data_IF_600809752345
#
_entry.id   IF_600809752345
#
_cell.length_a   1.000
_cell.length_b   1.000
_cell.length_c   1.000
_cell.angle_alpha   90.00
_cell.angle_beta   90.00
_cell.angle_gamma   90.00
#
_symmetry.space_group_name_H-M   'P 1'
#
loop_
_entity.id
_entity.type
_entity.pdbx_description
1 polymer ?
#
# COMPACT_ATOMS: atom_id res chain seq x y z
N UNK A 1 -41.00 -37.29 -53.28
CA UNK A 1 -40.92 -35.60 -53.26
C UNK A 1 -40.09 -35.51 -51.99
N UNK A 2 -39.30 -36.23 -51.07
CA UNK A 2 -38.39 -34.83 -50.61
C UNK A 2 -38.72 -34.56 -48.95
N UNK A 3 -37.93 -34.64 -48.66
CA UNK A 3 -36.39 -34.72 -48.52
C UNK A 3 -36.10 -34.95 -46.73
N UNK A 4 -34.92 -35.60 -45.86
CA UNK A 4 -34.05 -35.23 -44.26
C UNK A 4 -33.58 -34.58 -44.36
N UNK A 5 -33.71 -34.32 -43.16
CA UNK A 5 -32.38 -33.35 -42.48
C UNK A 5 -32.59 -34.13 -40.92
N UNK A 6 -31.57 -34.50 -40.53
CA UNK A 6 -30.01 -34.18 -40.56
C UNK A 6 -29.16 -32.98 -39.93
N UNK A 7 -29.14 -33.34 -38.25
CA UNK A 7 -27.94 -33.25 -37.87
C UNK A 7 -27.79 -31.18 -37.47
N UNK A 8 -27.17 -30.94 -36.35
CA UNK A 8 -25.97 -31.18 -35.49
C UNK A 8 -25.78 -30.23 -34.55
N UNK A 9 -24.80 -30.62 -33.73
CA UNK A 9 -24.11 -29.97 -33.05
C UNK A 9 -24.63 -29.12 -31.09
N UNK A 10 -24.08 -29.24 -29.96
CA UNK A 10 -22.94 -29.67 -29.50
C UNK A 10 -22.75 -29.73 -28.24
N UNK A 11 -22.26 -30.56 -27.57
CA UNK A 11 -21.87 -30.28 -26.13
C UNK A 11 -20.40 -29.27 -26.02
N UNK A 12 -20.69 -28.66 -25.67
CA UNK A 12 -19.12 -27.56 -25.72
C UNK A 12 -19.43 -26.30 -24.29
N UNK A 13 -18.63 -27.32 -23.15
CA UNK A 13 -18.41 -26.35 -21.93
C UNK A 13 -18.08 -25.11 -22.58
N UNK A 14 -18.46 -23.46 -22.13
CA UNK A 14 -17.89 -22.91 -21.64
C UNK A 14 -18.62 -22.33 -19.91
N UNK A 15 -18.38 -22.89 -18.86
CA UNK A 15 -17.95 -22.50 -17.62
C UNK A 15 -17.57 -21.20 -18.08
N UNK A 16 -17.35 -20.12 -18.60
CA UNK A 16 -16.46 -18.90 -17.88
C UNK A 16 -17.11 -18.53 -16.87
N UNK A 17 -15.83 -19.24 -15.69
CA UNK A 17 -16.37 -18.79 -14.42
C UNK A 17 -14.94 -17.82 -14.67
N UNK A 18 -15.81 -16.47 -14.86
CA UNK A 18 -15.05 -15.30 -15.05
C UNK A 18 -14.89 -14.84 -13.35
N UNK A 19 -13.31 -15.45 -12.48
CA UNK A 19 -12.70 -15.12 -11.61
C UNK A 19 -12.83 -13.76 -11.69
N UNK A 20 -13.44 -12.83 -12.35
CA UNK A 20 -13.24 -11.19 -12.58
C UNK A 20 -13.84 -10.91 -11.32
N UNK A 21 -13.91 -11.31 -10.47
CA UNK A 21 -14.36 -10.86 -8.66
C UNK A 21 -13.29 -10.12 -8.10
N UNK A 22 -11.77 -10.34 -8.84
CA UNK A 22 -10.70 -9.52 -8.57
C UNK A 22 -10.67 -8.10 -8.74
N UNK A 23 -11.03 -7.24 -7.57
CA UNK A 23 -11.62 -5.71 -7.72
C UNK A 23 -10.13 -4.92 -8.53
N UNK A 24 -10.26 -4.24 -9.56
CA UNK A 24 -9.61 -3.46 -10.26
C UNK A 24 -8.44 -3.31 -9.35
N UNK A 25 -8.57 -2.68 -8.07
CA UNK A 25 -7.07 -2.33 -7.35
C UNK A 25 -5.96 -3.90 -7.44
N UNK A 26 -6.43 -4.81 -6.92
CA UNK A 26 -5.87 -5.76 -7.10
C UNK A 26 -4.42 -6.04 -8.74
N UNK A 27 -5.11 -5.47 -9.59
CA UNK A 27 -4.93 -5.89 -11.39
C UNK A 27 -2.99 -4.68 -10.90
N UNK A 28 -3.27 -3.71 -10.37
CA UNK A 28 -2.93 -2.79 -10.47
C UNK A 28 -2.04 -2.47 -9.43
N UNK A 29 -1.59 -3.04 -8.01
CA UNK A 29 -0.94 -3.21 -6.80
C UNK A 29 0.75 -3.14 -7.27
N UNK A 30 1.46 -2.79 -6.40
CA UNK A 30 2.61 -2.24 -6.65
C UNK A 30 3.61 -3.73 -6.11
N UNK A 31 2.53 -4.31 -5.45
CA UNK A 31 2.72 -5.28 -4.24
C UNK A 31 4.15 -6.35 -4.50
N UNK A 32 4.06 -7.03 -5.83
CA UNK A 32 5.09 -7.49 -6.15
C UNK A 32 6.21 -7.33 -6.63
N UNK A 33 6.31 -5.58 -7.20
CA UNK A 33 7.14 -4.69 -7.19
C UNK A 33 8.24 -4.79 -6.23
N UNK A 34 7.55 -4.25 -4.70
CA UNK A 34 8.55 -4.22 -3.47
C UNK A 34 9.40 -5.36 -2.84
N UNK A 35 10.88 -4.52 -2.93
CA UNK A 35 11.85 -5.01 -2.46
C UNK A 35 11.90 -5.29 -1.04
N UNK A 36 11.43 -6.38 -0.59
CA UNK A 36 10.54 -6.44 1.03
C UNK A 36 12.09 -7.02 2.06
N UNK A 37 13.16 -7.37 1.43
CA UNK A 37 14.22 -7.37 2.04
C UNK A 37 15.50 -6.63 1.98
N UNK A 38 14.83 -5.40 1.17
CA UNK A 38 15.83 -4.11 1.42
C UNK A 38 15.02 -2.96 2.46
N UNK A 39 13.93 -2.96 2.24
CA UNK A 39 12.72 -2.74 3.21
C UNK A 39 13.43 -2.15 5.03
N UNK A 40 13.25 -0.67 4.95
CA UNK A 40 13.37 -0.78 6.51
C UNK A 40 12.34 0.06 7.41
N UNK A 41 12.33 0.10 8.80
CA UNK A 41 11.41 0.94 9.34
C UNK A 41 12.08 1.43 10.66
N UNK A 42 12.31 2.59 11.04
CA UNK A 42 12.95 3.50 12.00
C UNK A 42 11.49 3.45 13.15
N UNK A 43 12.24 3.49 14.45
CA UNK A 43 11.35 4.08 15.76
C UNK A 43 9.90 2.86 15.46
N UNK A 44 9.71 1.25 15.25
CA UNK A 44 9.23 0.36 15.16
C UNK A 44 9.17 -0.45 17.08
N UNK A 45 7.73 -0.11 17.53
CA UNK A 45 8.10 -1.10 18.32
C UNK A 45 8.42 -2.83 18.73
N UNK A 46 7.81 -3.19 17.60
CA UNK A 46 8.30 -5.02 17.06
C UNK A 46 8.86 -5.03 15.71
N UNK A 47 10.00 -5.18 16.29
CA UNK A 47 11.31 -5.39 14.73
C UNK A 47 10.60 -6.14 13.87
N UNK A 48 10.19 -5.77 12.57
CA UNK A 48 10.01 -6.02 11.23
C UNK A 48 8.35 -5.85 11.22
N UNK A 49 8.29 -5.32 12.51
CA UNK A 49 6.08 -4.57 12.07
C UNK A 49 5.96 -3.95 10.48
N UNK A 50 6.82 -2.81 10.13
CA UNK A 50 6.77 -2.37 8.97
C UNK A 50 6.74 -3.55 7.77
N UNK A 51 7.48 -4.17 7.79
CA UNK A 51 7.91 -5.19 7.31
C UNK A 51 6.07 -6.36 6.91
N UNK A 52 6.03 -6.34 8.16
CA UNK A 52 4.55 -7.33 8.00
C UNK A 52 3.42 -6.58 7.95
N UNK A 53 3.32 -5.41 8.12
CA UNK A 53 1.97 -4.79 7.93
C UNK A 53 2.27 -4.89 6.13
N UNK A 54 2.68 -3.70 5.47
CA UNK A 54 3.11 -4.28 3.95
C UNK A 54 2.78 -5.14 3.20
N UNK A 55 3.42 -6.35 4.18
CA UNK A 55 3.19 -7.79 3.48
C UNK A 55 1.67 -8.10 3.83
N UNK A 56 1.02 -7.44 4.36
CA UNK A 56 -0.55 -7.78 3.94
C UNK A 56 -1.44 -7.97 2.96
N UNK A 57 -1.69 -9.02 2.57
CA UNK A 57 -2.82 -9.59 1.52
C UNK A 57 -4.02 -8.82 1.24
N UNK A 58 -5.01 -8.50 0.22
CA UNK A 58 -5.98 -7.94 -0.15
C UNK A 58 -6.81 -8.57 0.84
N UNK A 59 -6.93 -9.78 1.00
CA UNK A 59 -7.53 -10.53 1.87
C UNK A 59 -7.22 -9.99 3.54
N UNK A 60 -5.92 -9.96 4.05
CA UNK A 60 -5.83 -9.62 5.26
C UNK A 60 -6.09 -8.19 5.52
N UNK A 61 -6.73 -6.99 4.79
CA UNK A 61 -6.35 -6.10 4.75
C UNK A 61 -7.28 -4.62 6.21
N UNK A 62 -8.23 -6.11 6.38
CA UNK A 62 -8.95 -6.00 7.68
C UNK A 62 -8.98 -6.42 8.52
N UNK A 63 -8.02 -7.38 9.10
CA UNK A 63 -6.90 -7.77 10.16
C UNK A 63 -6.16 -6.96 10.87
N UNK A 64 -6.79 -6.67 12.51
CA UNK A 64 -5.57 -5.85 13.30
C UNK A 64 -4.51 -6.13 13.55
N UNK A 65 -4.22 -7.84 13.62
CA UNK A 65 -2.54 -8.04 13.25
C UNK A 65 -1.97 -8.61 11.94
N UNK A 66 -0.63 -7.98 11.48
CA UNK A 66 0.22 -7.33 11.93
C UNK A 66 0.02 -5.80 12.36
N UNK A 67 0.24 -4.94 13.54
CA UNK A 67 0.12 -3.66 13.54
C UNK A 67 1.63 -3.06 13.95
N UNK A 68 1.41 -1.75 12.76
CA UNK A 68 2.79 -1.00 12.71
C UNK A 68 2.58 -0.09 13.97
N UNK A 69 3.43 0.01 15.30
CA UNK A 69 3.28 0.87 16.56
C UNK A 69 4.87 1.66 16.59
N UNK A 70 5.01 2.54 17.23
CA UNK A 70 6.21 3.20 17.82
C UNK A 70 6.59 3.20 18.81
N UNK A 71 7.53 3.20 19.01
CA UNK A 71 8.15 2.36 20.36
C UNK A 71 8.09 3.42 21.33
N UNK A 72 8.39 4.79 21.22
CA UNK A 72 9.11 5.54 22.12
C UNK A 72 8.24 7.29 21.72
N UNK A 73 8.43 7.68 20.07
CA UNK A 73 8.05 8.94 20.35
C UNK A 73 7.38 8.76 19.13
N UNK A 74 6.25 9.55 18.83
CA UNK A 74 5.00 9.78 17.85
C UNK A 74 5.75 10.06 16.06
N UNK A 75 6.59 8.97 16.08
CA UNK A 75 7.05 9.09 14.96
C UNK A 75 7.94 7.96 14.27
N UNK A 76 7.30 7.67 12.89
CA UNK A 76 7.61 6.40 12.47
C UNK A 76 8.16 6.49 11.07
N UNK A 77 9.27 6.26 10.73
CA UNK A 77 9.48 6.74 9.66
C UNK A 77 9.98 5.07 8.26
N UNK A 78 9.22 4.38 7.65
CA UNK A 78 9.68 3.72 6.72
C UNK A 78 9.89 4.32 5.57
N UNK A 79 11.10 2.30 4.92
CA UNK A 79 11.40 2.91 3.48
C UNK A 79 11.15 1.74 2.93
N UNK A 80 10.55 2.10 1.76
CA UNK A 80 9.80 1.15 1.26
C UNK A 80 10.91 1.09 -0.66
N UNK A 81 11.85 0.17 -1.08
CA UNK A 81 12.23 0.05 -1.89
C UNK A 81 11.27 -0.56 -2.82
N UNK A 82 11.40 -0.46 -4.53
CA UNK A 82 10.97 -0.89 -5.47
C UNK A 82 12.10 -1.64 -6.42
N UNK A 83 11.88 -2.89 -7.00
CA UNK A 83 12.56 -3.86 -7.34
C UNK A 83 12.92 -3.16 -9.04
N UNK A 84 12.17 -2.97 -9.21
CA UNK A 84 11.87 -1.58 -10.81
C UNK A 84 11.36 -0.37 -10.68
N UNK A 85 11.76 0.74 -11.34
CA UNK A 85 11.27 1.76 -11.66
C UNK A 85 9.72 1.89 -12.25
N UNK A 86 9.08 2.14 -10.87
CA UNK A 86 7.59 1.88 -11.30
C UNK A 86 6.52 3.97 -10.94
N UNK A 87 5.49 3.83 -11.26
CA UNK A 87 4.60 4.75 -11.30
C UNK A 87 3.61 4.50 -9.94
N UNK A 88 3.81 5.83 -8.95
CA UNK A 88 2.68 5.48 -7.77
C UNK A 88 1.00 6.53 -8.38
N UNK A 89 0.16 5.70 -8.02
CA UNK A 89 -0.91 6.04 -8.76
C UNK A 89 -1.71 6.49 -7.20
N UNK A 90 -1.91 5.75 -6.01
CA UNK A 90 -2.34 6.01 -5.04
C UNK A 90 -2.07 5.05 -3.91
N UNK A 91 -1.43 5.60 -2.76
CA UNK A 91 -2.04 4.43 -1.58
C UNK A 91 -2.98 4.01 -0.93
N UNK A 92 -3.04 3.05 -0.32
CA UNK A 92 -3.84 1.90 0.25
C UNK A 92 -3.47 2.27 1.59
N UNK A 93 -4.21 2.84 2.69
CA UNK A 93 -4.17 2.88 4.13
C UNK A 93 -5.08 2.88 5.14
N UNK A 94 -4.95 2.06 6.49
CA UNK A 94 -5.71 2.03 7.09
C UNK A 94 -5.08 2.47 8.35
N UNK A 95 -5.68 2.87 9.32
CA UNK A 95 -5.79 3.75 10.76
C UNK A 95 -6.36 2.96 11.54
N UNK A 96 -6.72 3.22 12.88
CA UNK A 96 -6.98 3.02 14.11
C UNK A 96 -8.09 4.52 13.89
N UNK A 97 -9.35 4.32 14.62
CA UNK A 97 -10.24 5.26 14.92
C UNK A 97 -9.35 6.01 16.62
N UNK A 98 -8.41 5.98 16.83
CA UNK A 98 -7.88 6.24 17.91
C UNK A 98 -7.41 7.59 17.93
N UNK A 99 -7.77 8.38 18.95
CA UNK A 99 -6.99 10.20 18.88
C UNK A 99 -5.59 9.66 18.63
N UNK A 100 -4.66 8.76 18.78
CA UNK A 100 -3.04 8.74 18.64
C UNK A 100 -3.33 7.94 17.32
N UNK A 101 -4.18 7.80 16.22
CA UNK A 101 -4.09 7.33 15.08
C UNK A 101 -3.51 8.69 13.88
N UNK A 102 -2.30 8.49 13.32
CA UNK A 102 -1.87 9.69 12.82
C UNK A 102 -2.86 10.50 11.87
N UNK A 103 -2.53 11.55 11.48
CA UNK A 103 -3.27 12.30 10.49
C UNK A 103 -2.58 13.10 9.47
N UNK A 104 -1.09 12.82 9.53
CA UNK A 104 -0.61 13.34 7.99
C UNK A 104 0.75 12.58 7.77
N UNK A 105 1.22 12.26 6.58
CA UNK A 105 1.60 10.87 6.04
C UNK A 105 2.02 11.70 5.08
N UNK A 106 3.87 11.90 5.39
CA UNK A 106 4.76 12.86 4.81
C UNK A 106 5.33 11.84 3.56
N UNK A 107 5.26 11.90 1.99
CA UNK A 107 5.87 10.99 0.83
C UNK A 107 7.27 11.50 0.57
N UNK A 108 8.00 10.95 0.31
CA UNK A 108 9.18 10.84 -0.33
C UNK A 108 9.95 10.33 -1.27
N UNK A 109 9.98 10.66 -2.44
CA UNK A 109 10.68 9.93 -3.49
C UNK A 109 12.00 9.90 -3.98
N UNK A 110 13.01 8.98 -3.77
CA UNK A 110 14.29 8.41 -4.22
C UNK A 110 14.86 9.60 -3.47
N UNK A 111 15.06 9.19 -2.35
CA UNK A 111 15.49 9.78 -1.02
C UNK A 111 16.80 9.10 -0.21
N UNK A 112 17.80 8.34 -0.89
CA UNK A 112 18.65 6.66 -0.08
C UNK A 112 18.81 7.42 1.34
N UNK A 113 19.18 6.92 2.09
CA UNK A 113 19.16 7.09 3.62
C UNK A 113 18.55 8.01 4.15
N UNK A 114 16.98 8.35 4.05
CA UNK A 114 16.51 9.29 4.66
C UNK A 114 16.17 8.86 6.22
N UNK A 115 16.32 9.74 6.95
CA UNK A 115 16.33 9.74 8.53
C UNK A 115 15.64 10.50 8.90
N UNK A 116 15.28 10.82 10.13
CA UNK A 116 14.50 11.95 11.04
C UNK A 116 14.99 13.43 11.13
N UNK A 117 16.09 13.32 11.11
CA UNK A 117 17.14 15.02 10.57
C UNK A 117 16.80 15.30 9.40
N UNK A 118 16.95 14.45 8.70
CA UNK A 118 17.27 14.63 7.02
C UNK A 118 15.77 15.00 6.78
N UNK A 119 14.84 14.42 7.18
CA UNK A 119 13.51 14.47 6.63
C UNK A 119 12.86 16.28 7.62
N UNK A 120 13.50 16.50 8.28
CA UNK A 120 12.88 18.23 8.89
C UNK A 120 13.35 18.65 8.17
N UNK A 121 14.61 18.74 7.57
CA UNK A 121 15.29 19.63 6.85
C UNK A 121 14.57 19.53 5.11
N UNK A 122 14.03 18.65 4.36
CA UNK A 122 13.78 18.07 3.42
C UNK A 122 11.85 18.49 3.30
N UNK A 123 12.14 19.36 1.92
CA UNK A 123 10.47 19.36 1.55
C UNK A 123 9.86 17.81 0.97
N UNK A 124 8.52 17.65 1.60
CA UNK A 124 8.16 15.92 1.12
C UNK A 124 7.82 16.36 -0.17
N UNK A 125 7.77 15.35 -1.30
CA UNK A 125 7.58 15.51 -2.25
C UNK A 125 5.59 15.56 -2.59
N UNK A 126 5.09 14.89 -1.31
CA UNK A 126 3.16 15.51 -0.94
C UNK A 126 3.16 14.95 0.15
N UNK A 127 2.60 15.70 1.15
CA UNK A 127 2.09 15.37 2.33
C UNK A 127 0.38 15.18 1.75
N UNK A 128 0.21 13.82 2.51
CA UNK A 128 -1.23 13.42 3.12
C UNK A 128 -1.51 13.69 4.01
N UNK A 129 -3.20 14.02 4.09
CA UNK A 129 -4.20 13.82 5.26
C UNK A 129 -5.21 12.33 5.28
N UNK A 130 -4.72 11.72 6.88
CA UNK A 130 -5.35 10.93 6.71
C UNK A 130 -6.16 10.76 7.61
N UNK A 131 -7.26 9.94 7.48
CA UNK A 131 -8.78 10.05 8.37
C UNK A 131 -8.40 8.87 9.30
N UNK A 132 -8.72 9.47 11.01
CA UNK A 132 -8.62 8.26 11.76
C UNK A 132 -10.25 7.39 11.49
N UNK A 133 -9.72 6.35 10.58
CA UNK A 133 -10.90 5.45 10.66
C UNK A 133 -10.33 3.82 10.14
N UNK A 134 -11.54 2.78 10.96
CA UNK A 134 -10.22 1.64 10.29
C UNK A 134 -10.95 0.94 9.25
N UNK A 135 -11.31 2.34 8.05
CA UNK A 135 -11.58 1.44 6.80
C UNK A 135 -10.06 2.08 5.82
N UNK A 136 -10.35 1.18 4.97
CA UNK A 136 -9.26 1.12 4.42
C UNK A 136 -9.63 2.46 3.18
N UNK A 137 -8.63 3.36 3.39
CA UNK A 137 -8.08 4.44 2.34
C UNK A 137 -7.80 4.53 1.08
N UNK A 138 -8.47 4.94 -0.19
CA UNK A 138 -7.68 4.56 -1.04
C UNK A 138 -7.06 6.69 -1.67
N UNK A 139 -5.60 7.12 -1.16
CA UNK A 139 -5.42 8.38 -1.05
C UNK A 139 -4.51 7.97 -2.47
N UNK A 140 -5.11 9.27 -3.40
CA UNK A 140 -5.01 9.18 -4.68
C UNK A 140 -3.18 10.27 -4.32
N UNK A 141 -2.16 9.71 -4.81
CA UNK A 141 -1.19 10.80 -5.56
C UNK A 141 -0.88 11.80 -6.11
N UNK A 142 -0.14 12.66 -6.58
CA UNK A 142 -0.03 13.46 -7.80
C UNK A 142 0.92 13.06 -8.47
N UNK A 143 0.60 12.20 -9.54
CA UNK A 143 1.07 11.01 -10.22
C UNK A 143 2.31 11.95 -10.89
N UNK A 144 2.14 13.26 -11.51
CA UNK A 144 3.64 13.89 -12.38
C UNK A 144 4.54 13.76 -10.97
N UNK A 145 4.39 13.59 -9.96
CA UNK A 145 5.49 13.97 -9.11
C UNK A 145 5.81 12.18 -8.76
N UNK A 146 5.11 11.54 -8.72
CA UNK A 146 5.43 9.70 -8.90
C UNK A 146 5.57 9.25 -10.16
N UNK A 147 6.11 9.57 -10.89
CA UNK A 147 6.22 9.01 -12.61
C UNK A 147 7.17 7.63 -12.28
N UNK A 148 8.05 8.19 -11.56
CA UNK A 148 9.41 7.50 -11.33
C UNK A 148 9.83 7.11 -10.18
N UNK A 149 9.22 6.13 -9.65
CA UNK A 149 9.72 6.08 -8.34
C UNK A 149 10.56 4.58 -8.12
N UNK A 150 11.70 4.62 -7.66
CA UNK A 150 12.49 4.10 -7.45
C UNK A 150 12.73 3.38 -5.79
N UNK A 151 12.22 4.05 -4.49
CA UNK A 151 12.10 4.05 -3.33
C UNK A 151 10.84 5.03 -3.07
N UNK A 152 10.56 4.74 -1.74
CA UNK A 152 9.34 5.67 -1.55
C UNK A 152 9.65 5.35 0.60
N UNK A 153 9.77 6.98 0.67
CA UNK A 153 9.84 6.96 2.23
C UNK A 153 8.55 7.73 2.45
N UNK A 154 8.03 7.02 3.71
CA UNK A 154 6.44 7.36 4.40
C UNK A 154 7.13 7.42 5.95
N UNK A 155 7.01 9.16 6.23
CA UNK A 155 7.26 9.67 7.58
C UNK A 155 5.77 9.87 8.07
N UNK A 156 5.63 9.42 9.41
CA UNK A 156 4.57 9.61 9.94
C UNK A 156 4.52 10.48 10.66
N UNK A 157 3.64 11.75 10.60
CA UNK A 157 4.02 12.78 11.19
C UNK A 157 3.48 12.85 12.99
N UNK A 158 3.68 14.14 13.50
CA UNK A 158 3.89 14.05 15.22
C UNK A 158 2.27 14.29 15.15
N UNK A 159 2.28 13.37 16.53
CA UNK A 159 0.38 13.49 17.56
C UNK A 159 0.14 11.92 17.13
N UNK A 160 0.66 11.11 16.81
CA UNK A 160 0.23 9.69 17.09
C UNK A 160 1.13 9.16 17.20
N UNK A 161 0.30 7.71 18.54
CA UNK A 161 1.27 6.71 18.47
C UNK A 161 0.90 5.86 16.96
N UNK A 162 1.32 5.71 16.20
CA UNK A 162 0.96 5.05 14.86
C UNK A 162 0.46 3.98 14.81
N UNK A 163 -0.75 3.84 15.10
CA UNK A 163 -1.66 2.45 14.88
C UNK A 163 -1.97 2.39 13.48
N UNK A 164 -1.06 1.98 12.45
CA UNK A 164 -0.91 2.09 10.95
C UNK A 164 -1.03 0.79 10.48
N UNK A 165 -2.08 0.27 9.27
CA UNK A 165 -2.43 -1.08 9.64
C UNK A 165 -2.14 -1.21 8.33
#
# INVERSE_FOLDING_TARGET
MAHCHDEHHSHGHDGHDHSDDITPALQSSLYEQIDFDQMTTLNEAIRHAGKAVTKKTWAERMEMEPELVSDADEQLLMTIPFTAQVKLHSILIRTSPSASAPRTLDLYVNQPNLDFSSAEDAEPTQRLELSQTSDVQDIPVRRALFSKVTQLSLLVGEGARADCL
#
